data_IF_224272379754
#
_entry.id   IF_224272379754
#
_cell.length_a   1.000
_cell.length_b   1.000
_cell.length_c   1.000
_cell.angle_alpha   90.00
_cell.angle_beta   90.00
_cell.angle_gamma   90.00
#
_symmetry.space_group_name_H-M   'P 1'
#
loop_
_entity.id
_entity.type
_entity.pdbx_description
1 polymer ?
#
# COMPACT_ATOMS: atom_id res chain seq x y z
N UNK A 1 -75.69 2.60 -90.64
CA UNK A 1 -74.37 2.78 -89.58
C UNK A 1 -74.09 1.58 -89.17
N UNK A 2 -73.56 0.64 -89.47
CA UNK A 2 -73.48 -0.69 -89.01
C UNK A 2 -72.84 -0.41 -87.30
N UNK A 3 -73.46 -0.04 -86.07
CA UNK A 3 -73.04 0.23 -84.50
C UNK A 3 -72.03 -1.63 -84.96
N UNK A 4 -71.10 -1.45 -84.95
CA UNK A 4 -70.16 -2.94 -84.27
C UNK A 4 -69.86 -2.79 -82.99
N UNK A 5 -70.17 -3.71 -82.08
CA UNK A 5 -69.94 -3.83 -80.68
C UNK A 5 -68.13 -4.09 -80.27
N UNK A 6 -68.07 -2.80 -79.76
CA UNK A 6 -66.31 -2.95 -78.94
C UNK A 6 -66.13 -3.86 -78.38
N UNK A 7 -65.42 -5.19 -78.46
CA UNK A 7 -65.01 -6.14 -77.94
C UNK A 7 -63.10 -5.96 -77.32
N UNK A 8 -62.54 -5.92 -76.37
CA UNK A 8 -61.24 -5.15 -76.03
C UNK A 8 -60.75 -6.54 -75.32
N UNK A 9 -59.43 -6.82 -75.62
CA UNK A 9 -59.16 -7.62 -75.26
C UNK A 9 -57.98 -6.55 -73.71
N UNK A 10 -56.62 -7.88 -73.75
CA UNK A 10 -55.63 -7.04 -72.70
C UNK A 10 -55.55 -6.32 -72.91
N UNK A 11 -54.52 -5.11 -72.13
CA UNK A 11 -53.70 -4.04 -72.29
C UNK A 11 -52.80 -3.84 -73.08
N UNK A 12 -52.93 -3.03 -74.51
CA UNK A 12 -51.46 -3.13 -74.84
C UNK A 12 -50.86 -1.72 -74.23
N UNK A 13 -49.49 -1.68 -74.73
CA UNK A 13 -48.55 -0.97 -73.82
C UNK A 13 -47.42 -0.51 -74.85
N UNK A 14 -46.68 0.35 -75.03
CA UNK A 14 -45.47 0.55 -75.09
C UNK A 14 -44.71 1.51 -74.53
N UNK A 15 -43.27 1.89 -74.77
CA UNK A 15 -42.93 2.42 -73.76
C UNK A 15 -43.01 3.95 -73.02
N UNK A 16 -43.96 4.66 -73.54
CA UNK A 16 -44.64 5.61 -73.07
C UNK A 16 -45.73 5.86 -72.70
N UNK A 17 -46.91 4.66 -73.04
CA UNK A 17 -48.55 4.15 -73.33
C UNK A 17 -48.44 3.17 -72.57
N UNK A 18 -49.97 3.19 -71.96
CA UNK A 18 -50.95 1.76 -72.81
C UNK A 18 -52.04 2.40 -73.11
N UNK A 19 -52.71 1.16 -73.79
CA UNK A 19 -54.29 1.04 -74.59
C UNK A 19 -55.10 0.13 -74.13
N UNK A 20 -56.40 -0.14 -74.65
CA UNK A 20 -56.82 -0.93 -75.48
C UNK A 20 -57.14 -0.75 -76.39
N UNK A 21 -57.04 -1.85 -77.45
CA UNK A 21 -57.39 -2.05 -78.76
C UNK A 21 -58.32 -2.97 -78.57
N UNK A 22 -59.10 -2.40 -79.54
CA UNK A 22 -60.39 -3.12 -80.23
C UNK A 22 -60.39 -3.99 -81.31
N UNK A 23 -60.07 -5.07 -81.94
CA UNK A 23 -60.52 -5.90 -82.85
C UNK A 23 -60.45 -5.39 -84.47
N UNK A 24 -61.29 -3.61 -84.43
CA UNK A 24 -61.08 -3.06 -85.62
C UNK A 24 -60.01 -2.25 -85.71
N UNK A 25 -58.97 -2.23 -84.83
CA UNK A 25 -57.50 -1.41 -84.60
C UNK A 25 -57.83 0.33 -83.92
N UNK A 26 -58.92 0.26 -83.22
CA UNK A 26 -59.34 1.37 -82.68
C UNK A 26 -58.67 1.24 -81.06
N UNK A 27 -57.70 2.35 -80.65
CA UNK A 27 -57.15 2.63 -79.80
C UNK A 27 -57.94 3.63 -78.49
N UNK A 28 -58.74 2.86 -77.55
CA UNK A 28 -58.97 3.50 -76.60
C UNK A 28 -58.20 3.97 -75.08
N UNK A 29 -58.55 4.64 -74.13
CA UNK A 29 -57.72 4.42 -73.17
C UNK A 29 -56.36 4.55 -72.79
N UNK A 30 -56.17 5.45 -73.69
CA UNK A 30 -55.05 6.06 -74.22
C UNK A 30 -54.65 6.46 -73.03
N UNK A 31 -53.09 6.18 -72.12
CA UNK A 31 -52.81 6.64 -71.10
C UNK A 31 -51.32 6.61 -70.47
N UNK A 32 -50.65 7.65 -69.96
CA UNK A 32 -49.44 7.30 -69.84
C UNK A 32 -49.10 6.59 -68.55
N UNK A 33 -48.08 5.65 -68.76
CA UNK A 33 -47.83 4.76 -67.31
C UNK A 33 -47.99 5.32 -66.12
N UNK A 34 -48.51 4.56 -64.78
CA UNK A 34 -48.22 4.98 -63.73
C UNK A 34 -47.60 3.92 -63.16
N UNK A 35 -46.12 4.30 -62.45
CA UNK A 35 -45.49 3.52 -62.00
C UNK A 35 -45.34 3.26 -60.83
N UNK A 36 -45.31 2.54 -60.35
CA UNK A 36 -44.97 2.32 -58.98
C UNK A 36 -43.49 2.69 -58.03
N UNK A 37 -42.85 2.64 -57.44
CA UNK A 37 -41.65 2.59 -56.39
C UNK A 37 -40.20 2.30 -57.34
N UNK A 38 -39.06 2.61 -57.53
CA UNK A 38 -38.36 1.90 -57.95
C UNK A 38 -37.63 0.84 -56.93
N UNK A 39 -36.99 -0.60 -57.40
CA UNK A 39 -36.36 -1.63 -57.04
C UNK A 39 -35.64 -1.96 -56.94
N UNK A 40 -34.50 -2.19 -56.48
CA UNK A 40 -32.80 -2.08 -56.62
C UNK A 40 -33.16 -3.58 -56.97
N UNK A 41 -33.13 -4.35 -58.34
CA UNK A 41 -32.76 -5.42 -58.85
C UNK A 41 -31.30 -6.24 -58.77
N UNK A 42 -30.33 -5.37 -59.01
CA UNK A 42 -29.36 -5.74 -58.95
C UNK A 42 -28.36 -4.62 -58.57
N UNK A 43 -27.37 -4.93 -57.43
CA UNK A 43 -26.58 -3.58 -56.79
C UNK A 43 -25.96 -3.47 -57.68
N UNK A 44 -24.84 -2.15 -58.11
CA UNK A 44 -23.98 -2.25 -58.80
C UNK A 44 -22.61 -2.43 -57.84
N UNK A 45 -21.80 -2.89 -58.95
CA UNK A 45 -20.36 -3.41 -58.48
C UNK A 45 -19.08 -2.08 -58.51
N UNK A 46 -17.62 -2.91 -58.45
CA UNK A 46 -16.51 -1.83 -58.78
C UNK A 46 -16.69 -1.81 -60.17
N UNK A 47 -16.87 -3.05 -60.98
CA UNK A 47 -16.90 -3.76 -62.43
C UNK A 47 -18.06 -3.90 -63.24
N UNK A 48 -19.19 -3.96 -61.81
CA UNK A 48 -20.76 -4.54 -62.90
C UNK A 48 -21.60 -3.47 -62.54
N UNK A 49 -21.92 -2.79 -63.92
CA UNK A 49 -23.09 -1.82 -63.42
C UNK A 49 -24.58 -2.69 -62.84
N UNK A 50 -25.02 -1.59 -61.59
CA UNK A 50 -26.23 -2.44 -61.30
C UNK A 50 -27.94 -1.82 -62.32
N UNK A 51 -28.74 -2.55 -61.81
CA UNK A 51 -30.15 -1.98 -62.35
C UNK A 51 -31.30 -2.08 -61.14
N UNK A 52 -32.30 -1.13 -61.93
CA UNK A 52 -33.39 -0.87 -61.38
C UNK A 52 -34.93 -1.10 -61.86
N UNK A 53 -35.13 -1.46 -61.17
CA UNK A 53 -36.53 -1.58 -61.90
C UNK A 53 -37.57 -0.94 -61.05
N UNK A 54 -38.77 -0.44 -62.50
CA UNK A 54 -40.23 -0.26 -61.68
C UNK A 54 -41.38 -0.60 -62.69
N UNK A 55 -42.71 -1.02 -62.09
CA UNK A 55 -44.00 -1.92 -62.90
C UNK A 55 -44.79 -0.56 -63.15
N UNK A 56 -45.73 -0.54 -64.02
CA UNK A 56 -47.02 0.13 -64.25
C UNK A 56 -47.85 -0.78 -63.93
N UNK A 57 -48.86 0.00 -62.70
CA UNK A 57 -49.74 -1.06 -61.83
C UNK A 57 -50.65 -1.05 -62.38
N UNK A 58 -51.06 -0.50 -63.68
CA UNK A 58 -52.43 -0.63 -64.90
C UNK A 58 -52.49 -1.65 -65.33
N UNK A 59 -51.28 -1.81 -66.55
CA UNK A 59 -50.64 -3.02 -68.03
C UNK A 59 -49.72 -3.59 -67.32
N UNK A 60 -48.53 -3.46 -66.24
CA UNK A 60 -48.00 -4.21 -65.90
C UNK A 60 -46.72 -4.24 -66.97
N UNK A 61 -46.45 -3.06 -67.16
CA UNK A 61 -45.49 -3.16 -68.45
C UNK A 61 -43.77 -2.60 -67.41
N UNK A 62 -42.68 -3.34 -67.24
CA UNK A 62 -41.46 -3.14 -66.73
C UNK A 62 -40.80 -1.80 -67.29
N UNK A 63 -40.68 -1.40 -66.45
CA UNK A 63 -39.21 -0.26 -67.10
C UNK A 63 -37.95 -0.60 -66.35
N UNK A 64 -36.89 -0.47 -66.97
CA UNK A 64 -36.11 -1.00 -66.39
C UNK A 64 -34.52 -0.12 -66.67
N UNK A 65 -33.83 0.39 -65.51
CA UNK A 65 -33.33 1.25 -65.62
C UNK A 65 -31.49 0.81 -65.43
N UNK A 66 -30.79 0.86 -66.34
CA UNK A 66 -29.05 0.75 -65.49
C UNK A 66 -28.69 1.59 -64.67
N UNK A 67 -27.93 1.26 -63.56
CA UNK A 67 -26.90 2.20 -62.35
C UNK A 67 -25.63 1.93 -63.05
N UNK A 68 -25.13 3.00 -63.04
CA UNK A 68 -23.28 2.87 -63.11
C UNK A 68 -22.89 1.85 -62.04
N UNK A 69 -21.52 1.49 -62.91
CA UNK A 69 -20.60 0.96 -61.59
C UNK A 69 -20.33 1.70 -60.28
N UNK A 70 -20.45 1.03 -59.07
CA UNK A 70 -19.64 2.20 -57.79
C UNK A 70 -18.28 2.48 -57.94
N UNK A 71 -17.82 3.29 -58.21
CA UNK A 71 -16.34 4.18 -57.64
C UNK A 71 -15.78 4.33 -56.64
N UNK A 72 -14.76 4.37 -56.32
CA UNK A 72 -14.61 4.36 -55.03
C UNK A 72 -13.46 5.68 -55.49
N UNK A 73 -14.33 6.98 -54.86
CA UNK A 73 -13.54 8.05 -54.87
C UNK A 73 -13.05 7.96 -53.36
N UNK A 74 -11.27 8.97 -53.01
CA UNK A 74 -10.78 9.46 -51.82
C UNK A 74 -11.40 10.28 -51.50
N UNK A 75 -12.56 9.68 -50.16
CA UNK A 75 -13.27 10.59 -49.29
C UNK A 75 -12.67 12.05 -48.43
N UNK A 76 -11.73 11.25 -47.78
CA UNK A 76 -10.49 12.13 -46.80
C UNK A 76 -9.09 12.50 -47.48
N UNK A 77 -8.71 13.67 -47.74
CA UNK A 77 -7.20 13.51 -47.99
C UNK A 77 -6.06 13.21 -47.04
N UNK A 78 -6.95 13.09 -45.80
CA UNK A 78 -5.86 13.16 -44.98
C UNK A 78 -5.45 11.43 -44.84
N UNK A 79 -4.50 11.06 -44.58
CA UNK A 79 -3.99 9.59 -44.60
C UNK A 79 -4.05 8.91 -42.92
N UNK A 80 -4.51 7.63 -42.98
CA UNK A 80 -4.93 7.26 -41.76
C UNK A 80 -3.66 6.02 -41.70
N UNK A 81 -3.52 5.57 -40.42
CA UNK A 81 -2.47 4.77 -39.87
C UNK A 81 -2.56 3.66 -39.08
N UNK A 82 -1.88 3.06 -39.00
CA UNK A 82 -1.59 2.06 -37.56
C UNK A 82 0.08 1.64 -37.46
N UNK A 83 0.32 0.63 -36.84
CA UNK A 83 1.84 0.71 -36.03
C UNK A 83 2.52 0.20 -37.64
N UNK A 84 1.67 -0.89 -38.78
CA UNK A 84 2.17 -1.24 -39.75
C UNK A 84 2.15 -0.96 -41.20
N UNK A 85 0.96 -0.29 -41.14
CA UNK A 85 0.35 0.63 -42.61
C UNK A 85 -0.11 1.98 -42.85
N UNK A 86 -0.47 2.71 -43.43
CA UNK A 86 -1.03 3.65 -43.87
C UNK A 86 -1.99 3.58 -45.29
N UNK A 87 -3.42 4.22 -44.84
CA UNK A 87 -4.54 3.75 -45.70
C UNK A 87 -5.36 5.41 -45.89
N UNK A 88 -5.74 5.72 -47.33
CA UNK A 88 -6.98 6.33 -47.46
C UNK A 88 -8.45 5.60 -47.69
N UNK A 89 -9.57 6.10 -47.01
CA UNK A 89 -10.95 5.63 -46.81
C UNK A 89 -11.69 6.48 -48.05
N UNK A 90 -12.73 5.01 -48.39
CA UNK A 90 -13.65 5.62 -49.14
C UNK A 90 -14.69 6.25 -48.60
N UNK A 91 -15.71 7.21 -49.43
CA UNK A 91 -17.17 7.34 -48.66
C UNK A 91 -17.97 5.64 -48.37
N UNK A 92 -18.05 5.14 -48.41
CA UNK A 92 -17.96 3.19 -48.21
C UNK A 92 -17.45 2.68 -47.20
N UNK A 93 -16.46 3.35 -46.16
CA UNK A 93 -15.76 2.95 -45.83
C UNK A 93 -14.90 1.97 -45.80
N UNK A 94 -14.51 1.71 -47.21
CA UNK A 94 -13.66 0.79 -47.39
C UNK A 94 -11.96 1.75 -47.83
N UNK A 95 -10.99 0.62 -46.91
CA UNK A 95 -9.32 1.47 -47.46
C UNK A 95 -8.81 1.49 -48.77
N UNK A 96 -8.11 2.24 -49.00
CA UNK A 96 -7.82 3.05 -50.23
C UNK A 96 -6.59 2.89 -49.95
N UNK A 97 -5.27 2.37 -51.15
CA UNK A 97 -4.22 2.92 -51.56
C UNK A 97 -3.57 2.48 -50.10
N UNK A 98 -3.72 1.23 -49.72
CA UNK A 98 -3.42 0.83 -48.25
C UNK A 98 -1.72 0.14 -48.49
N UNK A 99 -0.77 1.05 -47.64
CA UNK A 99 0.65 0.66 -48.11
C UNK A 99 1.41 0.67 -46.89
N UNK A 100 2.10 -0.22 -46.36
CA UNK A 100 3.08 -0.31 -45.16
C UNK A 100 4.07 0.86 -45.41
N UNK A 101 4.83 1.41 -44.13
CA UNK A 101 4.91 2.36 -43.82
C UNK A 101 6.58 2.44 -44.53
N UNK A 102 7.08 3.07 -45.46
CA UNK A 102 8.13 3.85 -45.95
C UNK A 102 8.92 4.62 -44.69
N UNK A 103 10.12 4.89 -44.18
CA UNK A 103 10.63 5.35 -43.57
C UNK A 103 12.04 6.01 -44.08
N UNK A 104 12.48 7.29 -43.33
CA UNK A 104 13.88 7.36 -43.75
C UNK A 104 14.96 7.70 -42.80
N UNK A 105 16.06 7.39 -42.32
CA UNK A 105 17.04 7.94 -41.59
C UNK A 105 16.53 7.81 -40.22
N UNK A 106 16.94 7.14 -39.47
CA UNK A 106 17.12 7.28 -37.90
C UNK A 106 17.82 8.47 -37.51
N UNK A 107 16.65 8.75 -36.40
CA UNK A 107 17.15 10.48 -35.86
C UNK A 107 17.31 10.22 -34.50
N UNK A 108 18.18 9.63 -33.79
CA UNK A 108 18.60 9.79 -32.17
C UNK A 108 17.95 10.89 -31.32
N UNK A 109 17.13 10.45 -30.62
CA UNK A 109 16.44 11.70 -29.99
C UNK A 109 16.60 11.76 -28.50
N UNK A 110 17.54 10.56 -27.67
CA UNK A 110 18.50 10.62 -26.51
C UNK A 110 19.54 9.56 -26.75
N UNK A 111 20.60 10.37 -26.34
CA UNK A 111 21.87 9.49 -26.89
C UNK A 111 21.86 8.26 -25.15
N UNK A 112 22.50 7.17 -25.58
CA UNK A 112 22.66 6.60 -25.15
C UNK A 112 24.12 6.57 -23.81
N UNK A 113 23.95 6.52 -22.60
CA UNK A 113 25.16 6.18 -21.63
C UNK A 113 25.45 5.31 -21.01
N UNK A 114 26.42 4.77 -20.48
CA UNK A 114 26.80 3.77 -19.50
C UNK A 114 25.59 3.22 -19.19
N UNK A 115 24.84 4.22 -18.48
CA UNK A 115 23.81 3.34 -17.33
C UNK A 115 22.28 3.65 -17.68
N UNK A 116 22.69 4.39 -18.82
CA UNK A 116 21.26 4.85 -19.37
C UNK A 116 20.85 3.94 -20.66
N UNK A 117 19.96 3.60 -21.50
CA UNK A 117 19.04 3.34 -22.63
C UNK A 117 19.13 4.82 -23.08
N UNK A 118 19.02 4.85 -24.80
CA UNK A 118 19.11 6.15 -25.41
C UNK A 118 17.64 5.42 -26.51
N UNK A 119 17.50 6.38 -27.13
CA UNK A 119 16.25 6.29 -27.46
C UNK A 119 16.68 6.94 -29.44
N UNK A 120 16.51 6.31 -30.49
CA UNK A 120 15.95 7.30 -31.84
C UNK A 120 14.65 7.02 -32.43
N UNK A 121 14.28 7.90 -33.38
CA UNK A 121 12.90 7.69 -34.22
C UNK A 121 13.32 7.94 -35.66
N UNK A 122 12.14 7.37 -36.21
CA UNK A 122 11.98 7.89 -37.84
C UNK A 122 10.57 8.23 -38.17
N UNK A 123 10.30 8.99 -38.63
CA UNK A 123 9.50 9.34 -39.24
C UNK A 123 8.66 8.83 -40.57
N UNK A 124 7.47 8.17 -41.09
CA UNK A 124 6.88 8.01 -42.03
C UNK A 124 6.52 9.53 -43.39
N UNK A 125 7.33 8.88 -45.12
CA UNK A 125 7.12 9.76 -45.34
C UNK A 125 6.33 10.37 -45.94
N UNK A 126 5.14 9.36 -45.98
CA UNK A 126 3.56 9.87 -46.50
C UNK A 126 2.21 10.11 -45.30
N UNK A 127 2.70 9.57 -43.97
CA UNK A 127 1.94 10.23 -43.00
C UNK A 127 2.12 10.37 -41.70
N UNK A 128 1.52 10.90 -40.92
CA UNK A 128 2.20 11.52 -39.72
C UNK A 128 2.75 10.56 -38.48
N UNK A 129 3.22 8.80 -39.07
CA UNK A 129 3.16 7.72 -38.11
C UNK A 129 5.07 8.20 -38.17
N UNK A 130 5.42 7.83 -36.38
CA UNK A 130 6.46 7.91 -36.24
C UNK A 130 6.88 6.73 -35.09
N UNK A 131 8.15 6.11 -36.01
CA UNK A 131 8.80 5.30 -35.42
C UNK A 131 9.40 5.41 -34.53
N UNK A 132 9.72 4.57 -33.35
CA UNK A 132 10.64 4.87 -31.91
C UNK A 132 11.12 3.63 -31.47
N UNK A 133 12.22 3.77 -31.48
CA UNK A 133 13.48 2.32 -31.31
C UNK A 133 14.07 3.06 -29.85
N UNK A 134 14.46 1.88 -28.81
CA UNK A 134 15.07 2.09 -27.98
C UNK A 134 16.79 1.39 -28.38
N UNK A 135 17.43 2.45 -27.87
CA UNK A 135 18.96 2.50 -28.03
C UNK A 135 20.02 1.26 -26.73
N UNK A 136 20.16 0.49 -26.43
CA UNK A 136 20.74 -0.27 -25.30
C UNK A 136 21.59 0.77 -24.98
N UNK A 137 22.08 0.50 -23.72
CA UNK A 137 23.11 1.27 -22.89
C UNK A 137 24.07 0.69 -23.44
N UNK A 138 25.60 1.55 -23.81
CA UNK A 138 26.67 1.38 -23.94
C UNK A 138 27.51 0.72 -23.54
N UNK A 139 26.76 0.18 -21.66
CA UNK A 139 27.87 -0.78 -21.39
C UNK A 139 29.05 0.19 -20.51
N UNK A 140 29.66 -0.43 -19.67
CA UNK A 140 30.78 -0.14 -19.14
C UNK A 140 31.80 -1.03 -18.79
N UNK A 141 33.12 -1.39 -18.19
CA UNK A 141 33.81 -1.97 -17.52
C UNK A 141 33.63 -2.01 -16.09
N UNK A 142 33.07 -2.36 -15.43
CA UNK A 142 33.31 -2.52 -14.04
C UNK A 142 34.38 -2.52 -13.56
N UNK A 143 35.37 -1.45 -12.84
CA UNK A 143 36.37 -1.43 -12.20
C UNK A 143 36.50 -0.78 -11.12
N UNK A 144 37.86 -1.69 -9.96
CA UNK A 144 37.81 -0.89 -8.54
C UNK A 144 38.41 0.30 -9.03
N UNK A 145 37.84 1.76 -8.47
CA UNK A 145 38.32 2.81 -8.68
C UNK A 145 39.16 3.77 -7.95
N UNK A 146 38.63 2.75 -6.54
CA UNK A 146 39.01 3.28 -4.83
C UNK A 146 39.37 2.07 -4.05
N UNK A 147 40.11 1.90 -3.70
CA UNK A 147 41.15 0.66 -2.82
C UNK A 147 40.29 0.37 -1.43
N UNK A 148 39.89 1.30 -1.64
CA UNK A 148 39.43 1.97 0.18
C UNK A 148 38.10 0.51 0.30
N UNK A 149 37.83 -0.25 0.88
CA UNK A 149 36.54 -0.69 1.45
C UNK A 149 35.64 -0.16 1.97
N UNK A 150 34.22 0.11 1.52
CA UNK A 150 33.31 0.37 2.15
C UNK A 150 32.39 -0.57 2.84
N UNK A 151 31.49 -0.41 4.27
CA UNK A 151 30.79 -1.25 4.74
C UNK A 151 30.01 -0.64 5.42
N UNK A 152 29.24 -1.59 6.18
CA UNK A 152 27.57 -1.45 6.86
C UNK A 152 28.00 -2.71 8.08
N UNK A 153 26.39 -2.62 8.78
CA UNK A 153 26.46 -3.20 9.85
C UNK A 153 26.85 -4.88 9.62
N UNK A 154 26.63 -5.60 8.38
CA UNK A 154 26.38 -6.56 7.81
C UNK A 154 27.61 -7.31 6.60
N UNK A 155 27.84 -6.23 5.62
CA UNK A 155 28.87 -6.36 4.40
C UNK A 155 29.97 -5.45 4.15
N UNK A 156 30.73 -5.83 3.67
CA UNK A 156 31.37 -4.81 3.04
C UNK A 156 32.10 -4.88 1.12
N UNK A 157 31.95 -3.74 0.50
CA UNK A 157 32.13 -3.37 -0.94
C UNK A 157 32.94 -3.06 -1.11
N UNK A 158 33.41 -2.75 -2.58
CA UNK A 158 33.95 -1.59 -3.05
C UNK A 158 33.64 -1.30 -3.96
N UNK A 159 33.33 -0.23 -4.15
CA UNK A 159 32.79 0.70 -5.30
C UNK A 159 33.00 0.84 -6.75
N UNK A 160 32.72 0.97 -7.87
CA UNK A 160 32.90 1.35 -9.18
C UNK A 160 32.49 2.35 -8.91
N UNK A 161 32.92 3.86 -10.10
CA UNK A 161 33.43 5.24 -10.57
C UNK A 161 31.47 5.20 -10.43
N UNK A 162 30.66 4.57 -11.15
CA UNK A 162 29.13 4.53 -11.34
C UNK A 162 28.36 4.28 -10.21
N UNK A 163 28.84 4.11 -9.14
CA UNK A 163 28.05 4.21 -7.90
C UNK A 163 28.05 2.67 -7.51
N UNK A 164 28.33 1.18 -8.35
CA UNK A 164 27.85 -0.01 -7.99
C UNK A 164 28.88 -0.42 -7.36
N UNK A 165 28.15 -1.65 -6.47
CA UNK A 165 29.27 -2.41 -5.68
C UNK A 165 29.40 -3.30 -6.15
N UNK A 166 30.73 -3.67 -6.07
CA UNK A 166 31.87 -4.24 -6.50
C UNK A 166 32.44 -5.67 -5.08
N UNK A 167 32.73 -6.63 -5.27
CA UNK A 167 33.03 -7.60 -4.37
C UNK A 167 32.40 -7.76 -2.98
N UNK A 168 31.22 -7.55 -2.98
CA UNK A 168 30.00 -7.56 -2.00
C UNK A 168 30.30 -8.61 -1.32
N UNK A 169 31.00 -8.78 0.33
CA UNK A 169 31.25 -9.72 1.22
C UNK A 169 30.52 -9.49 2.60
N UNK A 170 30.14 -10.47 2.99
CA UNK A 170 29.68 -10.69 4.64
C UNK A 170 31.62 -10.40 5.07
N UNK A 171 31.12 -9.36 7.02
CA UNK A 171 31.96 -9.53 7.14
C UNK A 171 32.63 -11.03 7.76
N UNK A 172 34.22 -10.89 7.66
CA UNK A 172 35.15 -12.23 8.43
C UNK A 172 35.48 -11.56 9.26
N UNK A 173 35.31 -12.14 10.80
CA UNK A 173 35.94 -11.25 11.92
C UNK A 173 37.12 -12.85 12.19
N UNK A 174 37.99 -11.69 13.07
CA UNK A 174 38.86 -12.52 13.73
C UNK A 174 38.63 -13.09 15.39
N UNK A 175 39.22 -13.40 15.94
CA UNK A 175 38.70 -13.67 17.36
C UNK A 175 38.11 -12.68 18.46
N UNK A 176 37.48 -13.08 19.05
CA UNK A 176 36.62 -11.89 20.52
C UNK A 176 37.61 -11.21 21.20
N UNK A 177 37.56 -10.52 21.52
CA UNK A 177 38.32 -9.52 22.32
C UNK A 177 37.37 -9.24 23.31
N UNK A 178 37.73 -9.03 24.69
CA UNK A 178 36.84 -8.62 26.08
C UNK A 178 37.41 -7.08 26.31
N UNK A 179 37.04 -6.36 25.77
CA UNK A 179 36.94 -5.17 26.40
C UNK A 179 36.88 -4.42 27.74
N UNK A 180 35.55 -4.90 28.03
CA UNK A 180 35.50 -4.62 29.63
C UNK A 180 34.67 -6.48 29.83
N UNK A 181 35.29 -6.81 31.42
CA UNK A 181 34.79 -7.80 31.96
C UNK A 181 33.29 -7.86 32.27
N UNK A 182 32.75 -8.78 32.78
CA UNK A 182 31.15 -8.90 33.22
C UNK A 182 31.43 -9.21 34.49
N UNK A 183 30.78 -8.17 36.00
CA UNK A 183 30.81 -8.54 37.15
C UNK A 183 29.83 -8.74 37.35
N UNK A 184 29.30 -9.11 39.04
CA UNK A 184 27.84 -9.56 38.92
C UNK A 184 27.01 -8.43 39.21
N UNK A 185 27.52 -7.21 39.06
CA UNK A 185 26.49 -6.25 39.08
C UNK A 185 26.44 -5.21 38.05
N UNK A 186 27.12 -5.67 36.93
CA UNK A 186 28.00 -4.74 35.62
C UNK A 186 27.78 -5.43 34.89
N UNK A 187 27.24 -5.86 33.60
CA UNK A 187 27.73 -6.42 31.93
C UNK A 187 29.09 -5.65 31.57
N UNK A 188 29.82 -6.28 31.47
CA UNK A 188 30.77 -6.81 30.53
C UNK A 188 30.39 -6.20 28.86
N UNK A 189 31.49 -6.22 27.83
CA UNK A 189 31.72 -5.75 26.77
C UNK A 189 32.69 -6.65 25.75
N UNK A 190 32.56 -7.13 24.30
CA UNK A 190 33.81 -7.99 23.53
C UNK A 190 33.55 -6.96 21.68
N UNK A 191 34.97 -6.81 21.58
CA UNK A 191 34.90 -6.84 19.70
C UNK A 191 35.76 -7.80 19.43
N UNK A 192 35.09 -7.22 18.25
CA UNK A 192 36.48 -8.04 17.37
C UNK A 192 36.05 -7.64 15.95
N UNK A 193 37.27 -7.35 15.27
CA UNK A 193 37.29 -6.62 13.92
C UNK A 193 36.89 -7.40 12.66
N UNK A 194 36.71 -6.95 11.92
CA UNK A 194 36.73 -7.52 10.39
C UNK A 194 38.11 -7.61 9.51
N UNK A 195 38.33 -8.73 9.55
CA UNK A 195 39.93 -8.59 8.88
C UNK A 195 39.86 -8.02 7.58
N UNK A 196 39.24 -7.44 6.91
CA UNK A 196 39.17 -7.00 5.65
C UNK A 196 38.79 -5.23 5.62
N UNK A 197 37.93 -4.51 5.97
CA UNK A 197 37.42 -3.37 6.37
C UNK A 197 37.62 -2.96 7.87
N UNK A 198 37.37 -1.87 7.74
CA UNK A 198 37.52 -1.26 9.30
C UNK A 198 36.50 -1.26 10.35
N UNK A 199 35.73 -2.07 9.74
CA UNK A 199 34.42 -2.65 11.06
C UNK A 199 34.77 -3.32 12.16
N UNK A 200 34.15 -2.81 13.18
CA UNK A 200 34.54 -3.43 14.57
C UNK A 200 33.10 -4.21 15.07
N UNK A 201 32.83 -5.17 15.65
CA UNK A 201 31.32 -5.51 15.93
C UNK A 201 31.51 -5.62 17.44
N UNK A 202 30.86 -4.93 18.45
CA UNK A 202 30.86 -4.91 19.37
C UNK A 202 29.48 -5.71 20.08
N UNK A 203 29.71 -6.55 20.95
CA UNK A 203 28.66 -7.55 21.74
C UNK A 203 28.49 -6.98 23.52
N UNK A 204 27.65 -7.13 24.04
CA UNK A 204 27.05 -7.20 25.58
C UNK A 204 27.48 -8.30 26.25
N UNK A 205 28.58 -8.73 26.98
CA UNK A 205 28.49 -10.23 27.76
C UNK A 205 27.74 -9.77 29.12
N UNK A 206 26.55 -10.43 29.37
CA UNK A 206 25.37 -10.43 30.21
C UNK A 206 26.15 -9.95 32.07
N UNK A 207 25.84 -9.81 32.76
CA UNK A 207 26.27 -9.38 33.84
C UNK A 207 26.05 -11.02 34.60
N UNK A 208 27.59 -11.30 35.46
CA UNK A 208 27.27 -13.33 35.82
C UNK A 208 26.48 -13.14 36.73
N UNK A 209 25.37 -12.67 37.32
CA UNK A 209 24.56 -12.28 38.63
C UNK A 209 25.50 -13.80 39.69
N UNK A 210 24.73 -13.37 40.73
CA UNK A 210 25.37 -14.31 42.08
C UNK A 210 24.06 -14.83 42.88
N UNK A 211 24.34 -15.92 43.16
CA UNK A 211 22.79 -16.29 44.35
C UNK A 211 22.42 -15.81 45.81
N UNK A 212 21.93 -14.90 45.76
CA UNK A 212 21.54 -14.65 46.92
C UNK A 212 21.09 -15.24 48.27
N UNK A 213 22.53 -15.37 49.01
CA UNK A 213 22.45 -16.22 50.18
C UNK A 213 22.08 -15.40 51.56
N UNK A 214 22.24 -15.89 52.62
CA UNK A 214 22.02 -15.21 53.93
C UNK A 214 23.63 -15.79 54.28
N UNK A 215 24.20 -14.51 54.46
CA UNK A 215 25.90 -14.40 54.58
C UNK A 215 26.28 -14.63 56.20
N UNK A 216 25.50 -13.95 56.82
CA UNK A 216 25.50 -13.53 58.47
C UNK A 216 24.01 -14.00 58.93
N UNK A 217 23.89 -15.06 60.00
CA UNK A 217 22.61 -15.05 60.64
C UNK A 217 22.29 -14.16 61.32
N UNK A 218 22.96 -13.12 61.67
CA UNK A 218 22.70 -11.94 62.63
C UNK A 218 21.24 -10.94 61.63
N UNK A 219 20.29 -10.90 62.36
CA UNK A 219 19.20 -10.29 61.99
C UNK A 219 19.46 -8.62 62.27
N UNK A 220 19.58 -8.35 61.19
CA UNK A 220 19.23 -6.55 61.59
C UNK A 220 18.13 -6.10 61.41
N UNK A 221 18.57 -4.59 62.41
CA UNK A 221 16.61 -4.08 62.48
C UNK A 221 17.01 -2.58 62.43
N UNK A 222 15.64 -2.16 62.13
CA UNK A 222 15.27 -0.38 62.58
C UNK A 222 14.28 -0.49 63.12
N UNK A 223 13.50 0.85 63.35
CA UNK A 223 12.58 0.92 64.07
C UNK A 223 11.15 0.32 63.61
N UNK A 224 11.19 -0.60 62.36
CA UNK A 224 9.90 -0.30 61.53
C UNK A 224 9.70 -1.64 61.47
N UNK A 225 11.43 -2.56 61.16
CA UNK A 225 11.40 -3.85 60.17
C UNK A 225 12.95 -4.63 60.69
N UNK A 226 12.95 -5.76 60.60
CA UNK A 226 14.22 -6.74 60.27
C UNK A 226 14.53 -7.15 58.92
N UNK A 227 16.02 -7.27 58.85
CA UNK A 227 16.16 -8.56 57.60
C UNK A 227 17.27 -9.19 58.12
N UNK A 228 17.79 -9.58 57.14
CA UNK A 228 19.11 -10.28 56.64
C UNK A 228 20.11 -9.61 55.68
N UNK A 229 21.09 -9.74 55.38
CA UNK A 229 21.84 -8.97 54.54
C UNK A 229 22.56 -9.94 53.91
N UNK A 230 22.14 -10.30 52.19
CA UNK A 230 23.42 -10.87 51.26
C UNK A 230 25.08 -10.04 51.88
N UNK A 231 25.82 -10.58 51.22
CA UNK A 231 27.29 -9.76 51.06
C UNK A 231 27.46 -9.34 50.05
N UNK A 232 26.18 -8.74 49.42
CA UNK A 232 26.31 -7.69 48.27
C UNK A 232 25.30 -6.32 48.94
N UNK A 233 24.96 -6.91 50.03
CA UNK A 233 24.29 -5.50 50.74
C UNK A 233 22.70 -5.71 50.31
N UNK A 234 22.15 -6.28 49.95
CA UNK A 234 20.87 -6.57 49.59
C UNK A 234 20.13 -7.36 50.67
N UNK A 235 18.79 -6.57 50.82
CA UNK A 235 17.95 -7.06 52.26
C UNK A 235 17.65 -7.94 52.04
N UNK A 236 17.43 -9.53 52.51
CA UNK A 236 16.23 -10.33 52.50
C UNK A 236 16.11 -10.68 53.68
N UNK A 237 14.84 -11.78 53.25
CA UNK A 237 13.95 -12.15 54.53
C UNK A 237 13.52 -10.80 55.49
N UNK A 238 12.93 -9.62 55.09
CA UNK A 238 12.72 -8.48 55.76
C UNK A 238 10.94 -8.46 55.81
N UNK A 239 11.00 -8.41 57.35
CA UNK A 239 9.80 -8.35 57.76
C UNK A 239 9.41 -7.04 58.99
N UNK A 240 8.34 -6.92 59.14
CA UNK A 240 7.76 -6.08 60.15
C UNK A 240 8.44 -6.83 61.44
N UNK A 241 8.39 -6.09 63.04
CA UNK A 241 8.32 -6.50 63.98
C UNK A 241 7.44 -7.34 64.58
N UNK A 242 7.41 -8.49 65.15
CA UNK A 242 6.86 -9.39 65.83
C UNK A 242 6.70 -9.46 67.02
N UNK A 243 6.08 -8.84 68.11
CA UNK A 243 6.14 -7.86 69.40
C UNK A 243 5.59 -9.26 70.53
N UNK A 244 5.66 -9.71 71.50
CA UNK A 244 4.96 -10.16 72.88
C UNK A 244 4.72 -9.03 73.57
N UNK A 245 3.60 -9.57 74.37
CA UNK A 245 3.32 -8.47 75.46
C UNK A 245 4.26 -7.76 75.81
N UNK A 246 3.40 -6.78 76.48
CA UNK A 246 4.18 -5.58 77.39
C UNK A 246 4.68 -5.74 78.23
N UNK A 247 5.56 -5.57 78.81
CA UNK A 247 6.42 -5.69 80.39
C UNK A 247 6.55 -4.40 80.62
N UNK A 248 5.57 -4.02 82.09
CA UNK A 248 6.09 -2.71 82.62
C UNK A 248 7.53 -3.09 83.21
N UNK A 249 8.50 -1.93 82.77
CA UNK A 249 9.55 -1.45 83.45
C UNK A 249 10.10 -0.26 84.24
N UNK A 250 8.88 0.36 84.39
CA UNK A 250 8.77 1.45 85.38
C UNK A 250 7.30 1.67 85.80
N UNK A 251 6.28 1.66 86.99
CA UNK A 251 5.60 1.80 87.62
C UNK A 251 5.10 3.73 86.77
N UNK A 252 4.21 3.72 87.04
CA UNK A 252 3.75 5.03 86.69
C UNK A 252 3.01 5.19 88.38
N UNK A 253 3.27 6.97 88.87
CA UNK A 253 2.52 7.19 89.84
C UNK A 253 1.96 8.69 89.69
N UNK A 254 1.43 8.97 90.84
CA UNK A 254 0.39 10.18 90.62
C UNK A 254 1.27 11.45 89.61
N UNK A 255 2.51 11.56 89.84
CA UNK A 255 3.12 12.80 89.06
C UNK A 255 4.18 12.43 87.97
N UNK A 256 4.37 10.79 88.00
CA UNK A 256 5.57 10.73 87.23
C UNK A 256 5.02 9.25 86.54
N UNK A 257 5.52 10.05 84.79
CA UNK A 257 5.42 8.54 83.70
C UNK A 257 6.17 7.12 83.93
N UNK A 258 5.02 6.15 83.94
CA UNK A 258 6.07 5.29 84.04
C UNK A 258 6.85 5.21 83.18
N UNK A 259 7.11 3.23 82.46
CA UNK A 259 7.24 2.79 81.15
C UNK A 259 7.38 1.71 80.59
N UNK A 260 6.90 0.92 79.68
CA UNK A 260 6.81 -0.51 79.37
C UNK A 260 7.29 -0.99 78.36
N UNK A 261 8.08 -1.82 77.90
CA UNK A 261 8.90 -2.19 76.98
C UNK A 261 8.41 -3.39 76.41
N UNK A 262 8.54 -4.24 75.32
CA UNK A 262 8.04 -5.74 74.81
C UNK A 262 9.42 -5.28 73.31
N UNK A 263 10.04 -6.70 73.39
CA UNK A 263 11.24 -7.31 72.58
C UNK A 263 10.21 -7.43 71.57
N UNK A 264 10.96 -8.12 69.87
CA UNK A 264 10.50 -8.45 68.94
C UNK A 264 11.06 -10.13 69.20
N UNK A 265 10.47 -10.73 69.05
CA UNK A 265 10.51 -12.08 68.71
C UNK A 265 11.50 -13.07 67.74
N UNK A 266 12.15 -12.22 66.62
CA UNK A 266 12.83 -12.50 65.52
C UNK A 266 14.41 -11.97 65.95
N UNK A 267 14.50 -10.63 66.66
CA UNK A 267 15.67 -9.92 66.74
C UNK A 267 15.34 -8.97 67.68
N UNK A 268 16.66 -8.62 68.02
CA UNK A 268 16.82 -8.11 69.19
C UNK A 268 16.31 -6.47 69.50
N UNK A 269 15.51 -6.36 68.80
CA UNK A 269 14.49 -4.86 68.70
C UNK A 269 14.10 -4.43 70.17
N UNK A 270 14.34 -3.82 70.86
CA UNK A 270 13.24 -3.65 71.87
C UNK A 270 12.60 -2.13 71.57
N UNK A 271 10.90 -2.25 71.51
CA UNK A 271 10.36 -1.10 71.32
C UNK A 271 10.03 -0.58 73.28
N UNK A 272 10.32 0.74 73.53
CA UNK A 272 9.73 1.51 75.04
C UNK A 272 9.11 2.52 74.44
N UNK A 273 7.80 2.05 75.07
CA UNK A 273 6.81 3.26 75.41
C UNK A 273 6.43 3.88 76.57
N UNK A 274 6.69 4.90 76.64
CA UNK A 274 5.95 5.83 78.03
C UNK A 274 4.20 5.30 78.94
N UNK A 275 4.18 5.24 80.27
CA UNK A 275 3.04 5.09 80.87
C UNK A 275 2.48 6.55 81.28
N UNK A 276 1.06 7.15 80.99
CA UNK A 276 1.11 8.72 81.67
C UNK A 276 1.02 8.12 83.23
N UNK A 277 0.86 9.15 83.78
CA UNK A 277 0.60 9.19 85.48
C UNK A 277 -0.73 8.72 85.56
N UNK A 278 -0.84 8.34 86.05
CA UNK A 278 -2.29 7.53 87.05
C UNK A 278 -3.01 9.70 87.95
N UNK A 279 -3.45 9.90 87.03
CA UNK A 279 -4.69 10.85 87.81
C UNK A 279 -5.63 10.67 88.44
N UNK A 280 -5.41 11.19 89.88
CA UNK A 280 -6.47 10.76 91.12
C UNK A 280 -7.46 12.22 90.66
N UNK A 281 -8.53 11.29 90.13
CA UNK A 281 -9.84 12.39 89.86
C UNK A 281 -10.33 12.84 91.21
N UNK A 282 -10.93 14.50 91.15
CA UNK A 282 -12.24 14.95 91.92
C UNK A 282 -13.05 15.63 90.75
N UNK A 283 -14.11 15.66 90.57
CA UNK A 283 -14.91 15.77 89.22
C UNK A 283 -15.73 17.32 89.11
N UNK A 284 -14.89 17.17 88.08
CA UNK A 284 -15.85 18.58 87.12
C UNK A 284 -16.31 18.00 85.55
N UNK A 285 -17.80 17.48 85.32
CA UNK A 285 -18.72 18.15 84.36
C UNK A 285 -18.45 17.66 83.31
N UNK A 286 -19.98 16.84 82.71
CA UNK A 286 -19.80 16.49 81.21
C UNK A 286 -19.81 17.75 80.30
N UNK A 287 -19.30 17.66 79.29
CA UNK A 287 -20.15 17.76 77.85
C UNK A 287 -19.41 16.76 76.92
N UNK A 288 -19.83 15.46 76.50
CA UNK A 288 -19.91 14.81 75.48
C UNK A 288 -19.92 16.09 74.11
N UNK A 289 -19.85 14.52 72.45
CA UNK A 289 -18.96 14.44 72.01
C UNK A 289 -19.45 14.42 70.89
N UNK A 290 -18.30 14.25 69.94
CA UNK A 290 -18.40 13.23 68.49
C UNK A 290 -17.56 12.52 67.91
N UNK A 291 -16.88 11.22 68.89
CA UNK A 291 -16.97 10.24 67.93
C UNK A 291 -17.27 9.69 66.44
N UNK A 292 -15.97 8.93 65.97
CA UNK A 292 -15.79 7.64 66.27
C UNK A 292 -14.56 6.92 65.41
N UNK A 293 -13.94 6.16 65.44
CA UNK A 293 -13.96 4.69 65.70
C UNK A 293 -13.93 4.20 64.73
N UNK A 294 -13.92 3.03 64.29
CA UNK A 294 -12.95 1.81 64.96
C UNK A 294 -12.22 0.89 63.74
N UNK A 295 -11.01 0.49 63.66
CA UNK A 295 -10.60 -0.80 64.14
C UNK A 295 -11.70 -1.97 63.24
N UNK A 296 -11.27 -3.52 62.82
CA UNK A 296 -10.08 -3.88 62.89
C UNK A 296 -10.14 -4.70 62.00
N UNK A 297 -9.10 -5.60 61.37
CA UNK A 297 -9.12 -6.59 60.66
C UNK A 297 -7.88 -7.35 60.03
N UNK A 298 -7.00 -8.33 60.70
CA UNK A 298 -6.27 -8.71 60.36
C UNK A 298 -6.24 -10.05 59.54
N UNK A 299 -5.10 -10.64 58.76
CA UNK A 299 -4.82 -11.83 58.42
C UNK A 299 -4.56 -12.49 56.64
N UNK A 300 -3.02 -12.09 56.10
CA UNK A 300 -2.32 -12.87 55.23
C UNK A 300 -3.06 -14.45 55.13
N UNK A 301 -2.21 -15.12 53.84
CA UNK A 301 -1.11 -15.02 53.44
C UNK A 301 -1.70 -15.41 51.75
N UNK A 302 -0.84 -15.41 50.61
CA UNK A 302 -0.29 -16.00 49.64
C UNK A 302 0.74 -15.65 48.22
N UNK A 303 1.81 -16.28 48.10
CA UNK A 303 3.23 -15.37 46.97
C UNK A 303 2.22 -15.32 45.97
N UNK A 304 2.32 -14.63 44.79
CA UNK A 304 2.79 -14.84 43.15
C UNK A 304 3.69 -13.99 42.63
N UNK A 305 4.31 -13.60 42.20
CA UNK A 305 5.20 -13.95 41.37
C UNK A 305 4.50 -12.50 40.34
N UNK A 306 5.25 -11.08 40.24
CA UNK A 306 4.54 -10.11 39.45
C UNK A 306 6.13 -9.09 38.66
N UNK A 307 7.17 -9.48 37.97
CA UNK A 307 7.84 -8.59 37.18
C UNK A 307 7.38 -7.12 36.95
N UNK A 308 8.11 -6.42 37.04
CA UNK A 308 8.35 -4.84 36.96
C UNK A 308 7.53 -4.37 35.07
N UNK A 309 6.41 -3.48 35.35
CA UNK A 309 5.88 -3.48 34.10
C UNK A 309 6.42 -2.28 33.51
N UNK A 310 7.48 -2.06 32.90
CA UNK A 310 7.88 -1.14 31.97
C UNK A 310 6.80 -0.51 31.38
N UNK A 311 5.86 0.11 31.43
CA UNK A 311 5.22 0.83 30.65
C UNK A 311 6.06 1.59 29.30
N UNK A 312 5.67 1.30 28.01
CA UNK A 312 5.82 2.79 26.63
C UNK A 312 4.11 2.51 26.28
N UNK A 313 3.47 2.76 26.47
CA UNK A 313 2.01 2.90 25.38
C UNK A 313 1.80 4.34 24.79
N UNK A 314 2.83 4.86 24.63
CA UNK A 314 2.94 6.30 24.18
C UNK A 314 3.42 6.37 22.71
N UNK A 315 2.74 5.89 21.79
CA UNK A 315 2.75 6.00 20.16
C UNK A 315 2.04 5.57 19.16
N UNK A 316 1.48 4.81 19.95
CA UNK A 316 0.64 3.63 18.98
C UNK A 316 -0.41 4.73 18.52
N UNK A 317 -1.13 5.25 18.30
CA UNK A 317 -1.88 6.56 17.64
C UNK A 317 -0.97 7.06 16.46
N UNK A 318 0.14 7.74 17.25
CA UNK A 318 1.17 7.84 15.73
C UNK A 318 1.49 7.02 14.82
N UNK A 319 1.60 6.06 15.12
CA UNK A 319 2.33 4.89 14.17
C UNK A 319 0.83 4.64 13.31
N UNK A 320 -0.48 4.40 13.83
CA UNK A 320 -1.36 3.97 13.09
C UNK A 320 -1.89 5.29 12.27
N UNK A 321 -1.70 6.47 12.74
CA UNK A 321 -1.40 7.87 12.15
C UNK A 321 -0.83 7.81 10.49
N UNK A 322 0.35 7.45 10.71
CA UNK A 322 1.36 7.10 9.82
C UNK A 322 0.91 6.19 8.44
N UNK A 323 0.16 5.11 8.89
CA UNK A 323 -0.09 3.95 7.89
C UNK A 323 -1.33 4.33 7.28
N UNK A 324 -1.94 5.13 8.04
CA UNK A 324 -3.32 6.02 7.44
C UNK A 324 -3.02 7.21 5.90
N UNK A 325 -1.67 7.43 6.45
CA UNK A 325 -0.75 9.15 5.20
C UNK A 325 -0.61 7.99 4.16
N UNK A 326 0.42 6.93 4.34
CA UNK A 326 0.68 6.22 3.34
C UNK A 326 -0.37 5.44 2.36
N UNK A 327 -1.25 5.14 2.82
CA UNK A 327 -2.57 3.77 2.35
C UNK A 327 -3.19 5.36 1.00
N UNK A 328 -3.31 6.38 2.16
CA UNK A 328 -4.20 7.63 0.91
C UNK A 328 -3.81 8.32 0.11
N UNK A 329 -2.36 8.20 -0.41
CA UNK A 329 -1.48 8.56 -1.33
C UNK A 329 -1.65 7.84 -2.65
N UNK A 330 -1.69 6.44 -2.60
CA UNK A 330 -1.90 5.56 -3.33
C UNK A 330 -2.78 6.07 -4.23
N UNK A 331 -4.20 5.96 -3.74
CA UNK A 331 -5.78 5.96 -3.56
C UNK A 331 -5.64 7.25 -4.22
N UNK A 332 -4.92 8.17 -3.76
CA UNK A 332 -5.50 9.70 -4.67
C UNK A 332 -5.01 9.99 -6.33
N UNK A 333 -3.28 9.27 -5.93
CA UNK A 333 -2.70 9.46 -7.67
C UNK A 333 -3.85 8.16 -8.39
N UNK A 334 -4.45 7.13 -8.26
CA UNK A 334 -5.02 6.14 -9.26
C UNK A 334 -6.35 7.05 -9.37
N UNK A 335 -7.46 8.05 -8.51
CA UNK A 335 -8.01 8.75 -8.54
C UNK A 335 -7.72 10.08 -9.79
N UNK A 336 -6.53 10.59 -9.35
CA UNK A 336 -6.26 11.60 -10.37
C UNK A 336 -5.32 10.97 -11.47
N UNK A 337 -5.13 10.07 -11.71
CA UNK A 337 -4.69 9.35 -13.35
C UNK A 337 -6.24 8.78 -14.08
N UNK A 338 -6.85 8.67 -13.31
CA UNK A 338 -8.26 8.29 -14.14
C UNK A 338 -9.01 9.92 -14.48
N UNK A 339 -9.18 10.45 -13.84
CA UNK A 339 -9.81 12.04 -14.04
C UNK A 339 -8.99 12.59 -14.62
N UNK A 340 -7.47 12.72 -14.99
CA UNK A 340 -7.23 13.04 -16.51
C UNK A 340 -6.94 12.29 -17.66
N UNK A 341 -6.87 11.02 -17.45
CA UNK A 341 -7.49 10.37 -18.92
C UNK A 341 -8.71 10.51 -19.46
N UNK A 342 -9.53 11.11 -18.47
CA UNK A 342 -11.06 11.13 -19.09
C UNK A 342 -11.15 13.11 -19.46
N UNK A 343 -10.55 14.26 -19.41
CA UNK A 343 -10.61 15.14 -19.57
C UNK A 343 -9.41 15.33 -20.65
N UNK A 344 -8.58 14.14 -21.36
CA UNK A 344 -8.15 14.63 -22.65
C UNK A 344 -9.07 13.64 -23.89
N UNK A 345 -9.98 12.95 -23.79
CA UNK A 345 -10.83 12.92 -24.97
C UNK A 345 -11.93 14.09 -25.25
#
# INVERSE_FOLDING_TARGET
MLEHEHSYGDWQKDETQHWKECRCGKKTEVGNHTFDDWTITKEPTTTETGSRERTCSICKYTQTETLPVHTHDVHDEAWKYDETQHWQECSCGEKLNVANHTYGDWKVTKEATETEAGSRERGCAVCEYVQVEIIPEIGHEHGIHDETWKYDKTQHWQECSCGEKLNVANHTYGDWKVTKEATETEAGSRERDCTVCEYVQVEIIPEIGHEHGIHDETWKYDKTQHWQECSCGEKLNVANHTYGDWKVTKEATETEAGSRERGCAVCEYVQTEAIPATETGEPTDSTDPTDSSDSQGQQDPSGDTGSPQTGDSSNMMLWISLMLASGGGVLGMLLYRRKKAAAEK
#
